data_IF_419772326137
#
_entry.id   IF_419772326137
#
_cell.length_a   1.000
_cell.length_b   1.000
_cell.length_c   1.000
_cell.angle_alpha   90.00
_cell.angle_beta   90.00
_cell.angle_gamma   90.00
#
_symmetry.space_group_name_H-M   'P 1'
#
loop_
_entity.id
_entity.type
_entity.pdbx_description
1 polymer ?
#
# COMPACT_ATOMS: atom_id res chain seq x y z
N UNK A 1 1.88 -31.74 -29.18
CA UNK A 1 1.25 -31.78 -27.90
C UNK A 1 2.26 -31.56 -26.64
N UNK A 2 3.10 -30.51 -26.57
CA UNK A 2 4.29 -31.05 -25.57
C UNK A 2 3.58 -30.87 -24.08
N UNK A 3 3.62 -31.83 -23.39
CA UNK A 3 2.74 -32.55 -21.92
C UNK A 3 3.94 -31.21 -20.98
N UNK A 4 3.20 -29.95 -20.51
CA UNK A 4 3.68 -29.12 -19.23
C UNK A 4 3.39 -29.51 -18.15
N UNK A 5 4.68 -30.44 -17.76
CA UNK A 5 4.64 -30.87 -16.58
C UNK A 5 4.69 -30.02 -15.22
N UNK A 6 3.78 -29.77 -14.97
CA UNK A 6 3.14 -28.68 -13.75
C UNK A 6 4.18 -29.46 -12.38
N UNK A 7 5.34 -28.76 -12.50
CA UNK A 7 5.94 -29.31 -11.18
C UNK A 7 5.38 -29.08 -9.87
N UNK A 8 4.43 -29.91 -9.13
CA UNK A 8 3.72 -29.74 -7.52
C UNK A 8 5.63 -29.88 -6.90
N UNK A 9 5.83 -28.31 -6.63
CA UNK A 9 6.78 -28.50 -5.64
C UNK A 9 5.90 -28.78 -4.25
N UNK A 10 6.16 -29.57 -3.78
CA UNK A 10 4.85 -30.50 -2.03
C UNK A 10 5.63 -29.11 -1.05
N UNK A 11 4.63 -27.89 -0.89
CA UNK A 11 5.29 -27.15 -0.36
C UNK A 11 4.90 -27.90 1.31
N UNK A 12 5.83 -28.18 2.10
CA UNK A 12 5.90 -28.48 3.46
C UNK A 12 4.85 -27.14 3.77
N UNK A 13 3.68 -27.88 4.60
CA UNK A 13 2.69 -27.31 4.48
C UNK A 13 2.98 -27.54 5.87
N UNK A 14 3.31 -26.51 6.86
CA UNK A 14 3.62 -25.94 8.38
C UNK A 14 1.76 -25.27 8.22
N UNK A 15 1.58 -26.26 9.24
CA UNK A 15 -0.02 -26.06 9.88
C UNK A 15 -0.07 -25.07 10.24
N UNK A 16 -1.56 -24.11 9.87
CA UNK A 16 -1.09 -22.54 10.73
C UNK A 16 -0.85 -21.35 9.98
N UNK A 17 -0.42 -21.68 8.57
CA UNK A 17 0.70 -20.24 7.73
C UNK A 17 -0.89 -20.17 6.99
N UNK A 18 -1.03 -18.64 7.26
CA UNK A 18 -2.20 -18.28 6.80
C UNK A 18 -1.55 -16.74 5.70
N UNK A 19 -1.97 -16.95 4.29
CA UNK A 19 -1.36 -15.67 3.71
C UNK A 19 -2.05 -14.60 3.94
N UNK A 20 -1.51 -13.15 4.21
CA UNK A 20 -1.11 -12.04 4.08
C UNK A 20 -0.81 -10.89 2.83
N UNK A 21 -1.44 -9.70 3.30
CA UNK A 21 -1.07 -8.83 1.77
C UNK A 21 -0.98 -7.68 3.33
N UNK A 22 0.22 -7.45 2.79
CA UNK A 22 0.88 -5.93 3.55
C UNK A 22 -0.08 -4.74 3.00
N UNK A 23 -0.71 -4.30 4.31
CA UNK A 23 -1.00 -2.98 4.14
C UNK A 23 -0.46 -1.52 4.53
N UNK A 24 0.56 -1.40 4.04
CA UNK A 24 1.43 0.17 4.58
C UNK A 24 1.33 0.65 2.71
N UNK A 25 1.72 -0.15 2.11
CA UNK A 25 1.86 0.50 0.45
C UNK A 25 0.94 -0.27 -0.43
N UNK A 26 0.78 0.52 -2.06
CA UNK A 26 0.08 0.35 -2.85
C UNK A 26 0.72 -1.38 -3.57
N UNK A 27 1.62 -1.80 -3.36
CA UNK A 27 2.83 -2.56 -4.05
C UNK A 27 2.07 -3.87 -3.73
N UNK A 28 1.31 -3.69 -2.27
CA UNK A 28 0.21 -5.29 -1.85
C UNK A 28 1.46 -6.36 -1.44
N UNK A 29 2.60 -6.34 -1.10
CA UNK A 29 3.30 -7.48 -1.08
C UNK A 29 2.89 -8.50 -0.15
N UNK A 30 2.81 -10.02 -0.71
CA UNK A 30 2.45 -11.14 -0.12
C UNK A 30 3.66 -11.71 0.38
N UNK A 31 2.99 -11.97 2.37
CA UNK A 31 3.65 -13.28 2.82
C UNK A 31 3.07 -13.67 3.92
N UNK A 32 3.16 -15.19 4.56
CA UNK A 32 2.28 -16.03 5.22
C UNK A 32 2.77 -15.43 6.92
N UNK A 33 1.81 -15.59 7.47
CA UNK A 33 2.46 -15.31 8.92
C UNK A 33 1.37 -16.54 9.07
N UNK A 34 2.50 -17.62 10.55
CA UNK A 34 2.34 -18.76 11.28
C UNK A 34 2.18 -18.21 12.44
N UNK A 35 1.27 -19.00 12.96
CA UNK A 35 1.28 -18.64 14.97
C UNK A 35 0.40 -20.23 15.17
N UNK A 36 0.85 -20.73 16.06
CA UNK A 36 -0.05 -21.99 16.56
C UNK A 36 -1.07 -21.88 17.75
N UNK A 37 -1.92 -21.83 17.30
CA UNK A 37 -3.30 -21.61 18.29
C UNK A 37 -2.75 -20.35 19.51
N UNK A 38 -2.18 -19.37 18.91
CA UNK A 38 -1.19 -18.29 19.33
C UNK A 38 -2.50 -17.52 20.05
N UNK A 39 -3.77 -17.45 20.24
CA UNK A 39 -4.41 -16.89 21.09
C UNK A 39 -5.22 -18.21 22.35
N UNK A 40 -4.86 -19.76 22.02
CA UNK A 40 -6.15 -20.41 22.82
C UNK A 40 -4.80 -20.92 23.78
N UNK A 41 -3.83 -20.95 23.95
CA UNK A 41 -2.85 -21.98 24.89
C UNK A 41 -2.88 -20.64 25.77
N UNK A 42 -3.13 -21.65 27.47
CA UNK A 42 -2.51 -20.93 28.71
C UNK A 42 -1.04 -20.78 29.05
N UNK A 43 -0.48 -21.80 28.14
CA UNK A 43 1.41 -21.47 28.23
C UNK A 43 1.87 -20.83 26.97
N UNK A 44 2.65 -19.60 27.12
CA UNK A 44 2.73 -18.94 26.40
C UNK A 44 4.49 -19.23 26.08
N UNK A 45 4.80 -20.52 24.99
CA UNK A 45 5.82 -20.00 24.15
C UNK A 45 6.61 -19.90 22.88
N UNK A 46 7.72 -20.38 22.74
CA UNK A 46 8.32 -20.01 21.55
C UNK A 46 7.00 -20.27 20.31
N UNK A 47 6.72 -21.09 20.20
CA UNK A 47 5.61 -21.48 19.73
C UNK A 47 4.29 -20.83 19.19
N UNK A 48 3.95 -19.94 19.70
CA UNK A 48 2.87 -19.17 19.70
C UNK A 48 3.55 -17.54 19.12
N UNK A 49 4.67 -17.62 19.12
CA UNK A 49 4.61 -16.23 18.83
C UNK A 49 4.57 -16.53 16.93
N UNK A 50 4.17 -15.20 16.52
CA UNK A 50 3.30 -14.48 14.85
C UNK A 50 4.86 -14.50 14.18
N UNK A 51 5.67 -15.34 13.47
CA UNK A 51 6.54 -15.55 12.34
C UNK A 51 5.91 -14.72 11.25
N UNK A 52 7.04 -14.47 10.24
CA UNK A 52 6.61 -14.59 9.29
C UNK A 52 7.23 -15.50 8.14
N UNK A 53 6.28 -15.88 6.94
CA UNK A 53 7.14 -17.00 6.32
C UNK A 53 6.80 -16.07 5.29
N UNK A 54 8.62 -16.05 3.95
CA UNK A 54 8.24 -15.74 2.88
C UNK A 54 8.22 -16.38 1.57
N UNK A 55 7.17 -16.32 0.99
CA UNK A 55 7.21 -17.14 -0.29
C UNK A 55 7.97 -16.44 -1.51
N UNK A 56 8.72 -17.22 -1.88
CA UNK A 56 9.80 -17.03 -2.46
C UNK A 56 10.36 -16.13 -3.61
N UNK A 57 9.47 -15.41 -4.14
CA UNK A 57 10.01 -14.86 -5.51
C UNK A 57 9.43 -13.06 -4.90
N UNK A 58 8.77 -12.83 -4.18
CA UNK A 58 8.52 -11.22 -3.44
C UNK A 58 8.89 -10.96 -2.35
N UNK A 59 9.81 -10.01 -2.65
CA UNK A 59 10.60 -9.95 -1.37
C UNK A 59 9.57 -8.71 -0.65
N UNK A 60 9.52 -8.72 1.00
CA UNK A 60 9.29 -7.60 1.37
C UNK A 60 9.92 -6.34 2.08
N UNK A 61 9.59 -5.01 2.23
CA UNK A 61 10.35 -4.04 2.86
C UNK A 61 10.20 -4.30 3.73
N UNK A 62 11.43 -2.76 5.09
CA UNK A 62 11.24 -3.17 6.41
C UNK A 62 9.55 -3.13 6.65
N UNK A 63 8.84 -2.18 5.85
CA UNK A 63 7.68 -2.06 6.30
C UNK A 63 6.61 -3.18 6.71
N UNK A 64 6.79 -4.24 5.52
CA UNK A 64 6.18 -5.55 5.38
C UNK A 64 7.05 -6.03 6.61
N UNK A 65 7.71 -6.34 6.89
CA UNK A 65 8.48 -7.00 8.04
C UNK A 65 7.79 -6.51 9.58
N UNK A 66 7.80 -5.17 9.73
CA UNK A 66 7.07 -4.40 10.66
C UNK A 66 5.37 -4.94 10.83
N UNK A 67 4.89 -5.24 10.06
CA UNK A 67 3.77 -6.24 10.21
C UNK A 67 3.63 -7.58 10.93
N UNK A 68 4.46 -8.03 11.16
CA UNK A 68 4.69 -9.08 12.83
C UNK A 68 4.60 -8.44 13.61
N UNK A 69 5.49 -7.33 13.72
CA UNK A 69 5.94 -6.60 15.12
C UNK A 69 4.05 -5.70 15.27
N UNK A 70 3.97 -5.11 14.69
CA UNK A 70 2.43 -4.19 14.91
C UNK A 70 1.00 -5.34 14.91
N UNK A 71 1.39 -6.43 14.41
CA UNK A 71 0.08 -7.28 15.04
C UNK A 71 0.15 -7.90 16.90
N UNK A 72 1.49 -8.18 17.11
CA UNK A 72 2.05 -8.35 18.79
C UNK A 72 2.37 -7.32 19.54
N UNK A 73 1.79 -6.12 18.96
CA UNK A 73 2.64 -5.14 19.54
C UNK A 73 1.83 -4.63 21.13
N UNK A 74 2.23 -4.57 22.13
CA UNK A 74 2.34 -4.12 23.37
C UNK A 74 1.27 -3.16 23.31
N UNK A 75 1.27 -1.84 22.42
CA UNK A 75 0.37 -0.86 22.64
C UNK A 75 -0.60 -0.81 21.77
N UNK A 76 -1.09 -1.82 21.53
CA UNK A 76 -2.35 -2.22 20.48
C UNK A 76 -3.50 -1.79 21.52
N UNK A 77 -4.36 -1.20 20.86
CA UNK A 77 -5.40 -1.21 21.70
C UNK A 77 -6.20 -2.68 21.89
N UNK A 78 -6.49 -3.16 22.96
CA UNK A 78 -7.36 -4.42 23.07
C UNK A 78 -8.91 -4.16 23.51
N UNK A 79 -8.91 -2.83 24.14
CA UNK A 79 -10.79 -2.88 24.44
C UNK A 79 -11.30 -1.62 24.34
N UNK A 80 -12.06 -1.04 24.02
CA UNK A 80 -12.38 0.36 23.88
C UNK A 80 -12.19 0.98 24.58
N UNK A 81 -12.03 2.70 24.19
CA UNK A 81 -12.11 3.43 25.28
C UNK A 81 -13.41 5.13 25.16
N UNK A 82 -13.73 5.61 26.09
CA UNK A 82 -14.74 6.46 26.59
C UNK A 82 -14.36 7.60 26.89
N UNK A 83 -13.58 8.68 26.10
CA UNK A 83 -12.97 9.22 27.13
C UNK A 83 -11.87 9.07 27.21
N UNK A 84 -11.11 8.65 28.73
CA UNK A 84 -10.20 8.07 29.55
C UNK A 84 -10.43 6.69 29.59
N UNK A 85 -11.57 6.35 29.72
CA UNK A 85 -12.06 5.24 30.69
C UNK A 85 -12.19 4.01 29.41
N UNK A 86 -12.21 2.90 30.47
CA UNK A 86 -11.43 1.39 29.55
C UNK A 86 -13.35 0.60 29.34
N UNK A 87 -13.74 0.17 28.14
CA UNK A 87 -15.64 -0.05 28.90
C UNK A 87 -15.62 -1.17 27.64
N UNK A 88 -16.95 -2.00 28.26
CA UNK A 88 -16.99 -2.64 27.40
C UNK A 88 -17.42 -2.43 26.28
N UNK A 89 -17.59 -3.26 25.04
CA UNK A 89 -17.79 -3.49 23.54
C UNK A 89 -19.09 -2.81 23.37
N UNK A 90 -20.40 -3.26 23.92
CA UNK A 90 -21.86 -2.92 24.19
C UNK A 90 -21.97 -1.63 24.93
N UNK A 91 -21.32 -1.26 25.82
CA UNK A 91 -21.51 -0.20 26.56
C UNK A 91 -20.94 0.97 25.21
N UNK A 92 -19.81 1.11 24.74
CA UNK A 92 -19.28 1.69 23.78
C UNK A 92 -19.91 1.76 22.51
N UNK A 93 -20.90 1.04 21.68
CA UNK A 93 -21.80 0.60 21.39
C UNK A 93 -23.04 1.77 21.37
N UNK A 94 -23.28 1.37 23.03
CA UNK A 94 -24.89 2.27 23.43
C UNK A 94 -24.28 3.56 23.58
N UNK A 95 -22.83 3.98 23.97
CA UNK A 95 -22.64 5.29 23.59
C UNK A 95 -22.38 5.97 22.86
N UNK A 96 -21.89 5.06 21.48
CA UNK A 96 -21.79 5.46 19.77
C UNK A 96 -23.28 6.11 19.65
N UNK A 97 -24.41 5.09 19.97
CA UNK A 97 -25.77 5.34 19.48
C UNK A 97 -26.55 6.52 20.08
N UNK A 98 -26.17 7.08 21.11
CA UNK A 98 -26.50 7.59 22.35
C UNK A 98 -26.07 9.41 21.33
N UNK A 99 -24.81 9.19 21.13
CA UNK A 99 -23.94 10.58 20.26
C UNK A 99 -24.90 10.79 19.12
N UNK A 100 -25.05 9.69 18.25
CA UNK A 100 -25.42 9.50 17.36
C UNK A 100 -26.54 10.22 17.20
N UNK A 101 -28.00 9.86 17.87
CA UNK A 101 -29.28 10.40 18.10
C UNK A 101 -29.17 11.53 18.49
N UNK A 102 -28.37 12.43 18.81
CA UNK A 102 -28.07 14.32 19.20
C UNK A 102 -27.25 14.58 18.00
N UNK A 103 -26.70 14.06 17.01
CA UNK A 103 -26.33 14.96 15.82
C UNK A 103 -26.82 15.08 14.87
N UNK A 104 -27.07 15.74 14.07
CA UNK A 104 -27.39 16.71 13.21
C UNK A 104 -26.58 15.50 11.85
N UNK A 105 -27.43 14.64 11.39
CA UNK A 105 -27.37 13.43 9.94
C UNK A 105 -26.82 14.26 8.92
N UNK A 106 -26.97 15.19 8.54
CA UNK A 106 -26.73 16.36 7.61
C UNK A 106 -25.32 16.78 7.38
N UNK A 107 -24.76 16.94 8.51
CA UNK A 107 -23.55 17.60 9.34
C UNK A 107 -22.78 16.35 9.73
N UNK A 108 -22.79 14.84 9.69
CA UNK A 108 -22.03 13.63 9.58
C UNK A 108 -21.39 13.05 8.32
N UNK A 109 -19.70 13.34 8.80
CA UNK A 109 -18.67 13.03 7.68
C UNK A 109 -18.09 11.77 8.18
N UNK A 110 -18.02 10.67 7.53
CA UNK A 110 -17.32 9.16 7.43
C UNK A 110 -16.27 9.65 6.68
N UNK A 111 -14.70 9.65 7.30
CA UNK A 111 -13.47 9.41 7.06
C UNK A 111 -12.49 7.68 7.02
N UNK A 112 -12.70 7.39 5.69
CA UNK A 112 -12.20 6.03 5.38
C UNK A 112 -10.60 6.14 5.10
N UNK A 113 -10.11 4.97 6.15
CA UNK A 113 -8.52 4.70 5.46
C UNK A 113 -8.67 3.99 4.37
N UNK A 114 -7.37 4.45 3.88
CA UNK A 114 -6.76 3.35 2.56
C UNK A 114 -6.41 2.08 2.94
N UNK A 115 -6.32 1.60 4.33
CA UNK A 115 -5.73 -0.10 4.47
C UNK A 115 -7.28 -0.60 4.93
N UNK A 116 -8.52 -0.49 4.93
CA UNK A 116 -9.91 -0.99 4.71
C UNK A 116 -9.75 -1.84 3.61
N UNK A 117 -10.45 -2.90 4.11
CA UNK A 117 -10.82 -3.73 3.22
C UNK A 117 -11.94 -3.18 2.00
N UNK A 118 -12.32 -3.70 0.60
CA UNK A 118 -13.48 -3.34 -0.30
C UNK A 118 -15.01 -3.89 0.22
N UNK A 119 -14.91 -4.89 1.27
CA UNK A 119 -16.00 -4.90 1.67
C UNK A 119 -16.52 -3.90 3.27
N UNK A 120 -15.38 -3.90 4.03
CA UNK A 120 -15.62 -2.70 4.79
C UNK A 120 -15.93 -1.38 4.06
N UNK A 121 -15.39 -0.57 3.30
CA UNK A 121 -15.59 0.33 2.10
C UNK A 121 -16.72 0.41 2.04
N UNK A 122 -17.14 -0.83 1.28
CA UNK A 122 -18.75 -0.93 0.71
C UNK A 122 -19.52 -0.49 2.19
N UNK A 123 -19.64 -1.21 3.32
CA UNK A 123 -20.03 -1.29 4.14
C UNK A 123 -20.39 0.47 4.59
N UNK A 124 -19.30 0.92 4.52
CA UNK A 124 -19.51 2.11 5.16
C UNK A 124 -20.07 3.33 4.45
N UNK A 125 -20.17 2.76 2.58
CA UNK A 125 -20.66 3.56 1.92
C UNK A 125 -22.40 3.49 2.20
N UNK A 126 -22.43 1.76 2.24
CA UNK A 126 -24.12 1.83 2.66
C UNK A 126 -24.35 1.80 3.77
N UNK A 127 -23.92 2.63 5.17
CA UNK A 127 -24.09 3.15 6.21
C UNK A 127 -24.52 4.49 5.97
N UNK A 128 -23.57 5.08 5.08
CA UNK A 128 -23.26 6.49 5.43
C UNK A 128 -24.97 7.15 3.95
N UNK A 129 -25.37 6.03 3.02
CA UNK A 129 -26.29 6.41 2.67
C UNK A 129 -27.72 6.11 3.53
N UNK A 130 -27.46 5.29 4.52
CA UNK A 130 -29.11 4.85 4.80
C UNK A 130 -28.65 5.84 6.20
N UNK A 131 -27.82 6.40 6.63
CA UNK A 131 -27.83 7.37 7.35
C UNK A 131 -28.25 8.91 6.83
N UNK A 132 -27.92 9.18 5.58
CA UNK A 132 -28.67 10.28 5.02
C UNK A 132 -27.05 11.26 4.32
N UNK A 133 -26.21 11.09 4.69
CA UNK A 133 -24.90 11.72 4.72
C UNK A 133 -24.98 11.47 3.14
N UNK A 134 -23.88 12.76 2.51
CA UNK A 134 -23.62 12.54 1.20
C UNK A 134 -21.92 12.70 1.80
N UNK A 135 -21.42 13.13 2.63
CA UNK A 135 -20.07 13.34 3.41
C UNK A 135 -19.22 12.43 3.68
N UNK A 136 -18.64 11.42 2.42
CA UNK A 136 -17.84 10.20 2.61
C UNK A 136 -16.54 10.27 1.85
N UNK A 137 -15.65 10.35 2.34
CA UNK A 137 -14.22 10.37 1.88
C UNK A 137 -13.02 9.58 2.21
N UNK A 138 -12.15 9.17 1.73
CA UNK A 138 -11.04 8.72 1.38
C UNK A 138 -9.98 10.16 2.49
N UNK A 139 -8.80 9.34 3.19
CA UNK A 139 -8.35 10.35 4.06
C UNK A 139 -7.22 11.10 2.93
N UNK A 140 -6.94 10.18 1.88
CA UNK A 140 -6.15 10.64 0.66
C UNK A 140 -6.64 11.29 -0.45
N UNK A 141 -7.61 12.42 -0.74
CA UNK A 141 -7.87 12.23 -1.97
C UNK A 141 -7.39 12.92 -3.01
N UNK A 142 -6.00 13.22 -3.04
CA UNK A 142 -5.17 13.07 -4.16
C UNK A 142 -5.35 11.47 -4.76
N UNK A 143 -5.49 10.12 -4.44
CA UNK A 143 -6.26 9.23 -4.87
C UNK A 143 -7.08 9.01 -6.16
N UNK A 144 -8.36 10.17 -5.57
CA UNK A 144 -9.54 10.43 -6.69
C UNK A 144 -8.71 10.81 -8.01
N UNK A 145 -8.16 12.08 -7.54
CA UNK A 145 -7.25 12.48 -9.18
C UNK A 145 -6.31 11.83 -9.69
N UNK A 146 -6.03 10.70 -9.13
CA UNK A 146 -5.25 9.60 -10.11
C UNK A 146 -6.19 8.44 -10.09
N UNK A 147 -7.25 8.44 -9.43
CA UNK A 147 -7.80 7.01 -9.91
C UNK A 147 -8.78 7.14 -11.49
N UNK A 148 -8.93 8.56 -12.08
CA UNK A 148 -9.14 8.53 -13.13
C UNK A 148 -8.10 8.13 -14.17
N UNK A 149 -6.74 7.72 -14.13
CA UNK A 149 -5.69 7.62 -15.07
C UNK A 149 -6.43 5.82 -14.37
N UNK A 150 -6.25 4.97 -15.23
CA UNK A 150 -6.43 3.52 -15.28
C UNK A 150 -5.18 3.08 -15.30
N UNK A 151 -4.11 2.73 -14.10
CA UNK A 151 -3.11 1.80 -14.50
C UNK A 151 -3.03 0.60 -14.61
N UNK A 152 -2.98 0.49 -16.35
CA UNK A 152 -3.56 -1.22 -16.89
C UNK A 152 -2.28 -1.44 -17.23
N UNK A 153 -1.40 -1.47 -16.24
CA UNK A 153 0.08 -2.01 -16.09
C UNK A 153 0.26 -3.50 -15.28
N UNK A 154 0.99 -4.02 -15.71
CA UNK A 154 1.83 -5.48 -14.71
C UNK A 154 2.82 -4.97 -14.44
N UNK A 155 3.54 -5.33 -13.43
CA UNK A 155 4.79 -5.09 -12.43
C UNK A 155 5.50 -6.10 -13.55
N UNK A 156 5.36 -7.17 -13.72
CA UNK A 156 6.32 -8.10 -15.00
C UNK A 156 6.65 -7.30 -15.86
N UNK A 157 5.76 -6.24 -16.62
CA UNK A 157 5.64 -5.60 -17.83
C UNK A 157 6.84 -4.69 -17.68
N UNK A 158 7.03 -3.83 -16.03
CA UNK A 158 7.95 -2.83 -15.85
C UNK A 158 9.13 -3.35 -15.87
N UNK A 159 9.48 -4.59 -15.71
CA UNK A 159 10.56 -4.94 -15.38
C UNK A 159 11.57 -5.16 -16.83
N UNK A 160 10.30 -5.28 -18.07
CA UNK A 160 10.93 -5.52 -19.37
C UNK A 160 10.92 -4.20 -20.22
N UNK A 161 10.94 -3.20 -19.13
CA UNK A 161 11.14 -1.59 -19.79
C UNK A 161 12.17 -1.06 -20.02
N UNK A 162 12.49 -0.63 -21.75
CA UNK A 162 13.89 -0.45 -21.89
C UNK A 162 14.07 1.25 -21.15
N UNK A 163 12.70 1.99 -21.76
CA UNK A 163 13.30 3.67 -20.96
C UNK A 163 12.09 3.85 -19.63
N UNK A 164 12.35 4.24 -18.31
CA UNK A 164 11.84 4.35 -17.84
C UNK A 164 11.91 5.75 -16.82
N UNK A 165 10.60 6.62 -17.18
CA UNK A 165 10.11 8.12 -16.31
C UNK A 165 10.01 8.08 -15.19
N UNK A 166 10.90 8.06 -13.63
CA UNK A 166 10.10 8.32 -12.50
C UNK A 166 9.93 9.35 -11.79
N UNK A 167 8.45 9.88 -11.71
CA UNK A 167 8.32 10.80 -10.97
C UNK A 167 8.19 11.04 -9.40
N UNK A 168 9.20 11.70 -8.68
CA UNK A 168 9.38 11.20 -7.81
C UNK A 168 9.70 9.92 -6.76
N UNK A 169 10.06 10.11 -5.72
CA UNK A 169 10.82 9.09 -4.98
C UNK A 169 10.05 8.00 -4.97
N UNK A 170 9.66 7.24 -5.54
CA UNK A 170 9.19 5.73 -5.58
C UNK A 170 9.74 4.75 -5.25
N UNK A 171 11.08 4.40 -4.48
CA UNK A 171 11.71 3.79 -3.76
C UNK A 171 11.92 3.88 -2.36
N UNK A 172 11.56 5.20 -1.71
CA UNK A 172 11.19 5.72 -0.76
C UNK A 172 9.46 5.27 -0.14
N UNK A 173 8.89 4.79 -1.51
CA UNK A 173 7.52 4.96 -1.25
C UNK A 173 7.03 4.20 -1.61
N UNK A 174 7.42 3.05 -1.94
CA UNK A 174 6.75 1.91 -2.98
C UNK A 174 8.49 0.15 -2.57
N UNK A 175 8.90 0.67 -1.82
CA UNK A 175 10.39 -0.13 -2.17
C UNK A 175 10.39 -1.17 -2.83
N UNK A 176 9.35 -1.96 -2.88
CA UNK A 176 9.69 -3.38 -3.80
C UNK A 176 9.76 -3.03 -5.01
N UNK A 177 8.95 -2.12 -5.52
CA UNK A 177 8.84 -2.16 -6.84
C UNK A 177 10.89 -1.80 -7.57
N UNK A 178 11.11 -1.40 -6.72
CA UNK A 178 13.02 -1.35 -6.93
C UNK A 178 13.39 -2.49 -7.86
N UNK A 179 12.93 -3.68 -7.07
CA UNK A 179 13.25 -4.53 -7.77
C UNK A 179 12.70 -4.93 -9.24
N UNK A 180 11.55 -4.42 -10.02
CA UNK A 180 10.97 -4.64 -11.46
C UNK A 180 12.07 -3.22 -12.18
N UNK A 181 12.33 -2.18 -11.87
CA UNK A 181 12.80 -1.32 -11.96
C UNK A 181 14.22 -1.54 -12.39
N UNK A 182 14.88 -2.11 -11.39
CA UNK A 182 16.59 -2.65 -11.59
C UNK A 182 16.32 -3.44 -12.39
N UNK A 183 15.73 -4.54 -12.63
CA UNK A 183 15.66 -5.74 -13.45
C UNK A 183 15.52 -5.09 -15.40
N UNK A 184 14.72 -3.96 -15.11
CA UNK A 184 14.53 -3.33 -16.82
C UNK A 184 15.31 -2.14 -16.67
N UNK A 185 15.92 -1.79 -15.86
CA UNK A 185 17.32 -0.94 -15.95
C UNK A 185 18.92 -1.41 -15.89
N UNK A 186 18.93 -2.89 -15.92
CA UNK A 186 20.22 -3.18 -15.94
C UNK A 186 20.11 -4.35 -17.07
N UNK A 187 19.10 -4.47 -17.58
CA UNK A 187 18.79 -6.05 -18.66
C UNK A 187 19.89 -5.68 -19.73
N UNK A 188 19.76 -4.23 -19.95
CA UNK A 188 21.11 -4.25 -21.20
C UNK A 188 21.09 -2.34 -21.08
N UNK A 189 22.59 -2.36 -21.35
CA UNK A 189 23.42 -0.95 -21.25
C UNK A 189 22.61 0.02 -21.62
N UNK A 190 22.25 0.10 -22.87
CA UNK A 190 21.42 1.06 -23.24
C UNK A 190 19.96 1.52 -22.48
N UNK A 191 18.97 0.64 -21.52
CA UNK A 191 18.30 0.84 -20.86
C UNK A 191 18.23 2.14 -19.89
N UNK A 192 17.25 2.90 -19.55
CA UNK A 192 17.61 4.70 -19.44
C UNK A 192 16.76 4.36 -18.05
N UNK A 193 17.19 4.89 -16.89
CA UNK A 193 16.34 5.24 -15.81
C UNK A 193 16.38 6.97 -15.98
N UNK A 194 15.28 7.99 -15.87
CA UNK A 194 15.19 9.41 -15.49
C UNK A 194 14.57 9.44 -14.08
N UNK A 195 14.98 10.56 -13.63
CA UNK A 195 13.88 11.11 -12.40
C UNK A 195 13.55 12.27 -12.42
N UNK A 196 12.20 12.68 -12.43
CA UNK A 196 12.19 13.71 -11.98
C UNK A 196 11.45 14.22 -10.75
N UNK A 197 12.07 15.41 -10.25
CA UNK A 197 11.82 15.48 -8.52
C UNK A 197 12.13 16.97 -8.24
N UNK A 198 12.01 17.45 -7.14
CA UNK A 198 12.30 18.37 -6.38
C UNK A 198 13.56 18.63 -6.02
N UNK A 199 13.90 17.27 -5.45
CA UNK A 199 15.13 17.04 -4.52
C UNK A 199 15.53 15.42 -5.15
N UNK A 200 16.93 15.22 -4.45
CA UNK A 200 17.84 14.19 -4.60
C UNK A 200 16.83 13.19 -3.74
N UNK A 201 16.39 12.02 -4.20
CA UNK A 201 15.82 11.17 -3.57
C UNK A 201 16.38 9.46 -3.45
N UNK A 202 15.97 8.61 -3.00
CA UNK A 202 16.69 7.06 -3.17
C UNK A 202 16.34 6.75 -4.41
N UNK A 203 15.15 7.32 -5.32
CA UNK A 203 15.21 6.83 -6.33
C UNK A 203 16.06 7.39 -7.44
N UNK A 204 16.53 8.95 -7.38
CA UNK A 204 17.54 9.44 -8.10
C UNK A 204 18.70 8.88 -8.32
N UNK A 205 19.00 8.42 -7.10
CA UNK A 205 20.87 7.93 -6.65
C UNK A 205 20.89 6.61 -7.86
N UNK A 206 19.75 5.64 -8.42
CA UNK A 206 19.97 5.00 -9.32
C UNK A 206 19.98 5.06 -10.81
N UNK A 207 19.18 6.87 -10.79
CA UNK A 207 18.62 7.33 -12.14
C UNK A 207 20.10 7.49 -13.45
N UNK A 208 20.16 7.29 -14.03
CA UNK A 208 20.85 8.19 -15.12
C UNK A 208 21.25 9.12 -15.63
N UNK A 209 19.76 10.44 -15.26
CA UNK A 209 19.48 11.74 -15.56
C UNK A 209 18.36 11.75 -14.04
N UNK A 210 19.03 13.23 -13.93
CA UNK A 210 17.99 13.21 -12.76
C UNK A 210 17.47 15.11 -12.97
N UNK A 211 16.32 15.14 -13.26
CA UNK A 211 15.82 16.31 -13.92
C UNK A 211 15.27 17.15 -12.53
N UNK A 212 15.85 18.19 -11.97
CA UNK A 212 15.55 18.80 -11.26
C UNK A 212 14.57 19.67 -11.32
N UNK A 213 13.30 19.89 -10.75
CA UNK A 213 12.62 20.83 -10.65
C UNK A 213 12.56 21.41 -9.61
N UNK A 214 12.15 23.25 -9.56
CA UNK A 214 11.69 23.71 -8.30
C UNK A 214 10.09 23.23 -7.80
N UNK A 215 10.61 23.41 -6.33
CA UNK A 215 9.17 22.93 -5.83
C UNK A 215 8.10 23.29 -6.25
N UNK A 216 6.51 22.95 -7.21
CA UNK A 216 5.93 23.09 -7.54
C UNK A 216 6.21 23.26 -8.77
N UNK A 217 7.29 22.75 -9.26
CA UNK A 217 7.16 22.80 -11.03
C UNK A 217 8.04 21.56 -11.68
N UNK A 218 7.35 21.01 -11.05
CA UNK A 218 7.80 19.68 -11.43
C UNK A 218 6.73 18.59 -13.27
N UNK A 219 5.25 20.06 -12.97
CA UNK A 219 4.16 19.57 -14.01
C UNK A 219 5.22 20.09 -15.44
N UNK A 220 5.70 21.46 -14.92
CA UNK A 220 6.63 22.20 -16.18
C UNK A 220 7.43 21.46 -17.19
N UNK A 221 8.28 20.77 -15.98
CA UNK A 221 9.42 19.84 -16.96
C UNK A 221 8.91 18.49 -17.45
N UNK A 222 7.68 17.63 -16.84
CA UNK A 222 6.80 16.88 -17.85
C UNK A 222 6.34 17.42 -19.24
N UNK A 223 5.41 18.92 -18.82
CA UNK A 223 5.30 19.60 -20.22
C UNK A 223 6.28 20.11 -21.30
N UNK A 224 7.58 20.00 -20.55
CA UNK A 224 8.71 20.66 -21.48
C UNK A 224 9.21 19.37 -22.39
N UNK A 225 9.26 18.15 -21.87
CA UNK A 225 9.57 16.90 -22.44
C UNK A 225 8.51 16.38 -23.13
N UNK A 226 7.28 17.08 -22.78
CA UNK A 226 6.22 16.50 -24.08
C UNK A 226 6.19 17.23 -25.43
N UNK A 227 6.83 18.71 -25.40
CA UNK A 227 6.86 19.46 -25.87
C UNK A 227 8.10 19.03 -27.27
N UNK A 228 9.07 18.87 -26.29
CA UNK A 228 10.31 18.08 -26.88
C UNK A 228 10.02 16.74 -27.82
N UNK A 229 9.51 16.02 -27.23
CA UNK A 229 9.03 14.46 -28.23
C UNK A 229 7.97 14.98 -29.12
N UNK A 230 6.96 16.22 -28.98
CA UNK A 230 6.43 16.30 -30.40
C UNK A 230 7.02 17.62 -31.36
N UNK A 231 8.69 17.68 -31.04
CA UNK A 231 9.05 18.79 -31.67
C UNK A 231 8.95 20.35 -31.52
N UNK A 232 8.38 20.32 -30.76
CA UNK A 232 7.41 22.12 -30.18
C UNK A 232 8.58 22.73 -29.41
N UNK A 233 8.53 24.29 -29.46
CA UNK A 233 9.42 24.64 -28.63
C UNK A 233 9.28 24.57 -27.33
N UNK A 234 10.42 24.76 -26.52
CA UNK A 234 9.73 24.75 -24.88
C UNK A 234 10.98 25.35 -24.58
N UNK A 235 10.82 25.72 -23.23
CA UNK A 235 11.28 26.11 -22.21
C UNK A 235 11.21 25.68 -20.44
N UNK A 236 12.28 25.36 -19.58
CA UNK A 236 12.46 25.02 -18.36
C UNK A 236 12.41 26.05 -17.46
#
# INVERSE_FOLDING_TARGET
MKNVAISQTKSEGYMGTHNIVCHFCSMQDMFGLSGDRSFESVHFGVQNLVRPHYFSQKRICPRGNFCVELVQHAKRTAYPKVGEDIVKTAEAFEFIKSRLAEVDKTKTAFFLSGSLTLEETYAVARLAQKWGTRWVSLIYPEDYVVASFKNNFDLQSLAESKIIVAIGDLFSLHPTIAKFVHDARFAERKNFLAVIDSARSRTSWFAWSFLGAKPGRVADVVEALAKAVLGQEYSI
#
